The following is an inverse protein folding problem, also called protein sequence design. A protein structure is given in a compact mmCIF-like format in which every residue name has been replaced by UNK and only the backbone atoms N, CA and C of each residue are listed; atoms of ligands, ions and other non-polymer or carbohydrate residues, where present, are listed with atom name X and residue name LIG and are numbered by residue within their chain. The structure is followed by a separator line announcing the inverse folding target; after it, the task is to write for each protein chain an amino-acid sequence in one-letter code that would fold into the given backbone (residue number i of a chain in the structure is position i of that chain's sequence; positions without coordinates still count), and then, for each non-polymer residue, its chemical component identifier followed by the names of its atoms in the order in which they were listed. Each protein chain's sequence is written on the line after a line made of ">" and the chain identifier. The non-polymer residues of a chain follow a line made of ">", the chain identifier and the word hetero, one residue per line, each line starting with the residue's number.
data_IF_972067861236
#
_entry.id   IF_972067861236
#
_cell.length_a   1.000
_cell.length_b   1.000
_cell.length_c   1.000
_cell.angle_alpha   90.00
_cell.angle_beta   90.00
_cell.angle_gamma   90.00
#
_symmetry.space_group_name_H-M   'P 1'
#
loop_
_entity.id
_entity.type
_entity.pdbx_description
1 polymer ?
#
# COMPACT_ATOMS: atom_id res chain seq x y z
N UNK A 1 -3.96 4.15 -13.26
CA UNK A 1 -3.63 3.52 -12.25
C UNK A 1 -3.95 2.33 -11.91
N UNK A 2 -3.19 1.28 -11.41
CA UNK A 2 -3.35 -0.10 -11.22
C UNK A 2 -2.26 -0.94 -10.43
N UNK A 3 -2.48 -2.17 -9.28
CA UNK A 3 -1.51 -2.39 -8.74
C UNK A 3 -0.90 -3.50 -9.62
N UNK A 4 -0.12 -3.80 -10.43
CA UNK A 4 0.29 -4.92 -11.38
C UNK A 4 0.83 -6.05 -10.62
N UNK A 5 1.32 -6.13 -9.68
CA UNK A 5 2.09 -6.65 -8.83
C UNK A 5 1.49 -6.95 -7.07
N UNK A 6 1.27 -7.47 -6.45
CA UNK A 6 0.88 -9.09 -6.40
C UNK A 6 -0.60 -8.90 -7.35
N UNK A 7 -0.49 -10.53 -8.07
CA UNK A 7 -1.62 -10.35 -8.08
C UNK A 7 -2.75 -10.48 -7.22
N UNK A 8 -4.24 -10.44 -7.87
CA UNK A 8 -5.29 -10.34 -6.55
C UNK A 8 -5.52 -11.41 -6.29
N UNK A 9 -5.23 -12.13 -5.39
CA UNK A 9 -5.50 -13.54 -4.26
C UNK A 9 -4.23 -14.27 -4.45
N UNK A 10 -3.26 -13.64 -4.73
CA UNK A 10 -1.99 -14.35 -4.64
C UNK A 10 -1.49 -14.71 -2.85
N UNK A 11 -1.39 -15.56 -2.03
CA UNK A 11 -0.89 -16.21 -1.19
C UNK A 11 0.24 -15.96 -0.79
N UNK A 12 0.93 -15.15 0.50
CA UNK A 12 1.63 -14.59 1.29
C UNK A 12 1.94 -14.71 2.09
N UNK A 13 3.46 -15.56 2.52
CA UNK A 13 3.27 -15.96 4.03
C UNK A 13 3.94 -14.75 4.98
N UNK A 14 3.38 -14.65 6.40
CA UNK A 14 3.93 -13.63 6.95
C UNK A 14 5.69 -13.73 6.75
N UNK A 15 5.88 -12.25 6.68
CA UNK A 15 7.40 -11.99 7.15
C UNK A 15 8.08 -12.40 5.30
N UNK A 16 7.07 -12.73 4.20
CA UNK A 16 7.66 -13.57 2.95
C UNK A 16 7.96 -12.35 1.87
N UNK A 17 8.54 -12.06 1.72
CA UNK A 17 9.14 -10.70 0.36
C UNK A 17 8.41 -11.14 -0.66
N UNK A 18 7.64 -10.03 -1.13
CA UNK A 18 6.84 -10.29 -2.79
C UNK A 18 7.50 -8.84 -3.32
N UNK A 19 6.87 -9.58 -4.59
CA UNK A 19 7.44 -8.28 -5.80
C UNK A 19 6.53 -7.71 -5.67
N UNK A 20 6.13 -6.34 -5.65
CA UNK A 20 5.55 -5.07 -6.02
C UNK A 20 5.88 -3.95 -7.44
N UNK A 21 4.56 -3.98 -8.21
CA UNK A 21 4.75 -3.34 -9.31
C UNK A 21 3.58 -2.46 -9.32
N UNK A 22 2.98 -1.28 -9.64
CA UNK A 22 1.99 -0.33 -9.71
C UNK A 22 2.15 0.85 -10.93
N UNK A 23 1.39 0.85 -11.92
CA UNK A 23 1.34 1.74 -12.75
C UNK A 23 0.39 3.19 -12.22
N UNK A 24 1.41 4.25 -11.56
CA UNK A 24 0.98 5.16 -11.47
C UNK A 24 0.64 6.35 -12.59
N UNK A 25 -0.23 7.55 -11.79
CA UNK A 25 -0.92 8.51 -13.39
C UNK A 25 0.33 9.20 -13.70
N UNK A 26 0.20 9.27 -14.91
CA UNK A 26 1.38 10.07 -15.97
C UNK A 26 0.54 10.49 -17.45
N UNK A 27 -0.21 10.97 -17.17
CA UNK A 27 -1.35 11.41 -18.54
C UNK A 27 -0.91 13.11 -18.56
N UNK A 28 -1.20 13.35 -19.68
CA UNK A 28 -0.44 15.11 -20.09
C UNK A 28 -1.70 16.05 -19.44
N UNK A 29 -0.90 16.66 -18.33
CA UNK A 29 -1.28 17.79 -17.57
C UNK A 29 -1.79 17.06 -16.27
N UNK A 30 -1.71 15.70 -15.93
CA UNK A 30 -1.55 14.67 -14.86
C UNK A 30 -0.82 14.37 -14.26
N UNK A 31 -0.46 14.62 -13.44
CA UNK A 31 1.04 13.17 -12.65
C UNK A 31 1.03 13.33 -11.33
N UNK A 32 1.61 11.76 -10.63
CA UNK A 32 1.40 11.64 -9.62
C UNK A 32 2.51 12.14 -9.35
N UNK A 33 3.01 12.85 -7.69
CA UNK A 33 4.19 12.74 -7.36
C UNK A 33 4.55 12.32 -5.63
N UNK A 34 3.04 11.17 -5.54
CA UNK A 34 3.49 10.11 -4.36
C UNK A 34 2.56 9.19 -4.24
N UNK A 35 2.79 8.31 -3.66
CA UNK A 35 2.08 6.90 -3.35
C UNK A 35 2.33 6.22 -1.87
N UNK A 36 1.06 6.60 -1.21
CA UNK A 36 1.26 5.56 0.34
C UNK A 36 0.54 4.59 0.40
N UNK A 37 1.33 3.24 0.70
CA UNK A 37 0.97 2.03 0.74
C UNK A 37 0.69 1.54 2.16
N UNK A 38 -0.59 0.62 2.12
CA UNK A 38 -1.07 0.12 3.21
C UNK A 38 -1.36 -1.76 2.73
N UNK A 39 -1.40 -2.05 3.78
CA UNK A 39 -2.08 -3.65 4.00
C UNK A 39 -3.41 -3.35 5.04
N UNK A 40 -4.51 -3.68 4.64
CA UNK A 40 -5.69 -3.42 5.30
C UNK A 40 -6.30 -5.27 5.43
N UNK A 41 -6.78 -5.30 6.52
CA UNK A 41 -7.41 -6.10 7.56
C UNK A 41 -8.71 -6.36 7.20
N UNK A 42 -9.08 -5.48 6.65
CA UNK A 42 -10.88 -5.18 6.35
C UNK A 42 -11.07 -4.91 5.08
N UNK A 43 -11.80 -4.97 3.52
CA UNK A 43 -11.79 -4.47 2.52
C UNK A 43 -12.41 -3.07 2.34
N UNK A 44 -11.09 -2.24 1.66
CA UNK A 44 -11.33 -0.85 1.50
C UNK A 44 -12.75 -0.07 1.01
N UNK A 45 -13.35 0.96 1.20
CA UNK A 45 -14.61 1.23 1.01
C UNK A 45 -15.13 2.42 0.42
N UNK A 46 -15.28 3.05 -0.36
CA UNK A 46 -15.44 4.16 -1.07
C UNK A 46 -15.58 5.47 0.19
N UNK A 47 -16.45 5.05 0.87
CA UNK A 47 -16.69 5.83 2.44
C UNK A 47 -15.10 6.35 3.00
N UNK A 48 -14.42 5.12 3.15
CA UNK A 48 -13.00 5.40 3.91
C UNK A 48 -11.95 6.87 3.18
N UNK A 49 -12.14 7.29 2.22
CA UNK A 49 -11.74 7.93 1.10
C UNK A 49 -12.34 9.48 1.34
N UNK A 50 -13.00 9.71 1.54
CA UNK A 50 -13.99 10.97 1.78
C UNK A 50 -15.40 10.80 2.74
N UNK A 51 -15.44 11.52 4.21
CA UNK A 51 -14.50 11.90 5.04
C UNK A 51 -13.61 10.75 5.47
N UNK A 52 -12.40 10.73 5.20
CA UNK A 52 -11.00 9.97 5.79
C UNK A 52 -11.48 9.52 7.62
N UNK A 53 -12.84 9.45 8.10
CA UNK A 53 -12.26 8.91 9.65
C UNK A 53 -12.12 7.39 10.14
N UNK A 54 -11.49 6.68 8.65
CA UNK A 54 -11.43 5.30 9.09
C UNK A 54 -9.94 5.10 7.83
N UNK A 55 -8.87 5.96 7.85
CA UNK A 55 -8.32 5.92 7.08
C UNK A 55 -7.28 4.69 7.05
N UNK A 56 -6.93 3.65 7.69
CA UNK A 56 -6.32 2.63 7.78
C UNK A 56 -6.68 1.51 8.80
N UNK A 57 -7.35 0.29 8.48
CA UNK A 57 -7.09 -0.83 9.66
C UNK A 57 -5.90 -1.76 9.21
N UNK A 58 -5.19 -2.02 9.64
CA UNK A 58 -3.93 -2.69 9.25
C UNK A 58 -2.36 -2.11 9.31
N UNK A 59 -1.20 -2.75 8.23
CA UNK A 59 -0.24 -2.29 8.00
C UNK A 59 0.38 -1.09 7.14
N UNK A 60 1.62 0.05 7.95
CA UNK A 60 1.75 0.67 7.02
C UNK A 60 2.82 0.48 6.30
N UNK A 61 3.26 0.41 5.02
CA UNK A 61 4.33 0.07 4.47
C UNK A 61 5.35 1.41 4.52
N UNK A 62 4.76 2.10 3.81
CA UNK A 62 5.18 3.78 3.60
C UNK A 62 4.77 4.55 2.87
N UNK A 63 5.28 5.80 2.51
CA UNK A 63 5.36 6.95 1.13
C UNK A 63 6.27 6.84 0.64
N UNK A 64 5.98 6.93 -0.68
CA UNK A 64 7.16 6.64 -1.44
C UNK A 64 6.98 7.75 -2.62
N UNK A 65 7.66 8.52 -3.05
CA UNK A 65 8.33 9.09 -4.97
C UNK A 65 8.14 8.30 -5.30
N UNK A 66 6.99 9.02 -6.49
CA UNK A 66 7.00 8.56 -8.00
C UNK A 66 7.34 9.75 -9.38
N UNK A 67 8.82 9.49 -9.65
CA UNK A 67 9.36 9.89 -10.60
C UNK A 67 8.26 10.68 -11.65
N UNK A 68 8.66 11.94 -11.92
CA UNK A 68 7.90 12.90 -12.84
C UNK A 68 8.84 13.80 -13.25
N UNK A 69 8.33 13.75 -14.79
CA UNK A 69 9.17 14.91 -15.73
C UNK A 69 8.56 16.25 -16.41
N UNK A 70 8.38 17.18 -15.76
CA UNK A 70 9.94 17.40 -15.38
C UNK A 70 9.80 18.09 -14.02
N UNK A 71 8.70 17.66 -13.36
CA UNK A 71 8.36 17.79 -11.34
C UNK A 71 9.53 17.32 -10.81
N UNK A 72 9.92 15.50 -10.40
CA UNK A 72 10.51 15.37 -9.61
C UNK A 72 11.36 14.33 -10.16
N UNK A 73 12.25 14.16 -11.18
CA UNK A 73 13.00 13.21 -11.32
C UNK A 73 13.25 11.86 -10.49
N UNK A 74 13.74 12.28 -9.78
CA UNK A 74 14.68 11.46 -8.69
C UNK A 74 14.35 11.95 -7.11
N UNK A 75 12.96 11.43 -7.07
CA UNK A 75 12.31 11.83 -5.50
C UNK A 75 13.39 10.39 -4.50
N UNK A 76 13.92 11.50 -3.44
CA UNK A 76 14.66 10.52 -2.18
C UNK A 76 14.40 9.20 -2.02
N UNK A 77 12.83 8.81 -2.35
CA UNK A 77 12.46 7.70 -1.53
C UNK A 77 11.58 7.21 -2.46
N UNK A 78 12.21 6.41 -3.46
CA UNK A 78 11.57 5.48 -4.71
C UNK A 78 10.92 4.29 -4.17
N UNK A 79 9.57 4.01 -4.80
CA UNK A 79 8.66 2.92 -4.95
C UNK A 79 9.80 2.04 -5.02
N UNK A 80 9.74 0.61 -4.06
CA UNK A 80 10.54 -0.27 -3.90
C UNK A 80 9.84 -1.22 -5.09
N UNK A 81 10.50 -1.73 -5.87
CA UNK A 81 10.18 -2.98 -5.88
C UNK A 81 9.72 -4.54 -5.79
N UNK A 82 10.17 -4.36 -4.45
CA UNK A 82 9.55 -5.66 -3.42
C UNK A 82 8.90 -4.98 -1.80
N UNK A 83 7.84 -5.65 -1.48
CA UNK A 83 7.51 -5.24 0.03
C UNK A 83 7.46 -6.25 0.79
N UNK A 84 7.70 -6.21 2.00
CA UNK A 84 7.65 -8.03 3.02
C UNK A 84 6.46 -7.85 3.79
N UNK A 85 5.83 -9.15 3.95
CA UNK A 85 4.66 -8.94 4.51
C UNK A 85 4.97 -8.68 5.87
N UNK A 86 4.13 -7.75 7.16
CA UNK A 86 4.44 -7.82 8.27
C UNK A 86 4.29 -9.61 9.13
N UNK A 87 5.43 -10.03 9.76
CA UNK A 87 5.43 -11.02 10.77
C UNK A 87 4.25 -10.60 11.65
N UNK A 88 3.27 -11.45 11.67
CA UNK A 88 2.13 -11.75 13.09
C UNK A 88 2.16 -12.56 13.88
N UNK A 89 3.25 -13.05 14.22
CA UNK A 89 3.92 -14.35 14.80
C UNK A 89 4.14 -13.70 16.31
N UNK A 90 4.26 -12.23 16.44
CA UNK A 90 4.58 -11.62 17.27
C UNK A 90 3.67 -11.72 18.79
N UNK A 91 3.78 -12.64 19.72
CA UNK A 91 3.25 -12.55 21.08
C UNK A 91 3.46 -10.76 21.96
N UNK A 92 2.47 -10.02 22.08
CA UNK A 92 2.81 -9.00 22.81
C UNK A 92 2.52 -8.48 24.13
N UNK A 93 1.89 -10.00 24.42
CA UNK A 93 0.86 -10.06 26.01
C UNK A 93 0.04 -9.25 25.74
N UNK A 94 -0.68 -9.15 27.38
CA UNK A 94 -2.05 -7.87 27.89
C UNK A 94 -3.18 -8.55 27.26
N UNK A 95 -4.09 -7.53 27.34
CA UNK A 95 -5.19 -7.40 26.82
C UNK A 95 -5.54 -6.56 25.64
N UNK A 96 -4.96 -7.80 24.04
CA UNK A 96 -4.82 -7.24 23.01
C UNK A 96 -3.51 -8.47 22.43
N UNK A 97 -3.63 -9.34 22.62
CA UNK A 97 -3.27 -10.44 22.20
C UNK A 97 -4.25 -10.78 20.99
N UNK A 98 -3.70 -10.49 19.78
CA UNK A 98 -4.00 -10.34 18.34
C UNK A 98 -4.75 -12.31 18.18
N UNK A 99 -5.96 -12.13 17.08
CA UNK A 99 -6.19 -13.68 17.14
C UNK A 99 -5.64 -14.54 16.26
N UNK A 100 -5.33 -16.04 16.62
CA UNK A 100 -4.62 -16.68 15.54
C UNK A 100 -5.41 -16.68 14.40
N UNK A 101 -5.01 -16.74 13.02
CA UNK A 101 -5.40 -16.08 11.81
C UNK A 101 -4.64 -17.07 11.07
N UNK A 102 -4.96 -18.14 10.13
CA UNK A 102 -4.70 -18.92 8.60
C UNK A 102 -5.59 -18.87 7.63
N UNK A 103 -4.59 -18.12 6.44
CA UNK A 103 -5.83 -17.89 5.23
C UNK A 103 -6.20 -16.90 5.39
N UNK A 104 -5.99 -15.60 5.90
CA UNK A 104 -7.05 -14.53 6.21
C UNK A 104 -6.81 -13.95 4.76
N UNK A 105 -7.77 -13.38 4.20
CA UNK A 105 -8.33 -12.44 3.24
C UNK A 105 -7.16 -10.87 4.00
N UNK A 106 -6.36 -10.08 2.92
CA UNK A 106 -6.12 -8.77 3.27
C UNK A 106 -5.94 -8.24 2.12
N UNK A 107 -6.12 -6.41 2.15
CA UNK A 107 -6.38 -6.06 0.76
C UNK A 107 -5.01 -5.44 1.05
N UNK A 108 -4.49 -4.74 -0.17
CA UNK A 108 -2.83 -3.99 -0.58
C UNK A 108 -4.10 -2.82 -1.07
N UNK A 109 -3.60 -1.72 -0.61
CA UNK A 109 -3.87 -0.88 -0.51
C UNK A 109 -2.94 0.11 -1.23
N UNK A 110 -3.07 1.24 -2.37
CA UNK A 110 -2.06 2.02 -2.77
C UNK A 110 -3.17 3.52 -2.82
N UNK A 111 -2.68 4.71 -2.31
CA UNK A 111 -3.61 5.61 -2.38
C UNK A 111 -2.45 6.85 -2.90
N UNK A 112 -2.70 7.37 -3.80
CA UNK A 112 -2.07 7.98 -4.94
C UNK A 112 -2.38 9.65 -4.72
N UNK A 113 -1.33 10.37 -4.71
CA UNK A 113 -1.32 11.79 -4.07
C UNK A 113 -0.62 12.25 -6.21
N UNK A 114 -1.65 13.17 -6.74
CA UNK A 114 -1.52 13.30 -8.02
C UNK A 114 -1.99 15.20 -8.27
N UNK A 115 -1.69 15.74 -9.30
CA UNK A 115 -1.78 17.30 -9.55
C UNK A 115 -2.32 17.13 -10.81
N UNK A 116 -2.72 18.32 -10.83
CA UNK A 116 -2.93 19.14 -12.70
C UNK A 116 -2.65 20.41 -12.51
N UNK A 117 -1.92 19.71 -13.91
CA UNK A 117 -0.94 21.42 -14.42
C UNK A 117 -0.80 21.91 -15.60
#
# INVERSE_FOLDING_TARGET
>A
PAIVSPAKGTSIAPGETFDFDYESIADYGESSYNLTIWLYTTPPSTVVITPMTHYAVGHYFGRFGVENYPGDPDPPNLMPSTLTMPNFSGSYGGFGLGSDASNQVVYLVVVEEWATG
#
